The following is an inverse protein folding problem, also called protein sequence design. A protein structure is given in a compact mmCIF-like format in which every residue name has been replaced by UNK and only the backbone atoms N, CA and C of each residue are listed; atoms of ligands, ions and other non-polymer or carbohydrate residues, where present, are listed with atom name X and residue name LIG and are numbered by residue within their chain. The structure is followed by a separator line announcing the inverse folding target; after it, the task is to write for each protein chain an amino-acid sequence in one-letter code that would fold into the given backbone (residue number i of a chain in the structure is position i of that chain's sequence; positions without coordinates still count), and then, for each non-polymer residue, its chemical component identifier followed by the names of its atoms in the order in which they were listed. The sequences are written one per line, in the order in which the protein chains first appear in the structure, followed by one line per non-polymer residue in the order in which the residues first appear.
data_IF_792230963160
#
_entry.id   IF_792230963160
#
_cell.length_a   1.000
_cell.length_b   1.000
_cell.length_c   1.000
_cell.angle_alpha   90.00
_cell.angle_beta   90.00
_cell.angle_gamma   90.00
#
_symmetry.space_group_name_H-M   'P 1'
#
loop_
_entity.id
_entity.type
_entity.pdbx_description
1 polymer ?
#
# COMPACT_ATOMS: atom_id res chain seq x y z
N UNK A 1 -24.09 -26.63 -3.69
CA UNK A 1 -23.38 -25.60 -4.59
C UNK A 1 -24.35 -24.29 -3.73
N UNK A 2 -23.02 -23.37 -3.39
CA UNK A 2 -23.01 -22.27 -2.50
C UNK A 2 -21.92 -21.83 -2.13
N UNK A 3 -20.40 -21.35 -2.63
CA UNK A 3 -19.26 -20.94 -2.05
C UNK A 3 -19.70 -19.10 -2.44
N UNK A 4 -19.67 -18.82 -0.56
CA UNK A 4 -19.94 -17.68 -0.34
C UNK A 4 -18.91 -16.96 -1.33
N UNK A 5 -19.46 -15.54 -1.58
CA UNK A 5 -18.60 -14.81 -2.26
C UNK A 5 -17.47 -13.66 -1.12
N UNK A 6 -16.49 -14.59 -1.47
CA UNK A 6 -15.56 -13.87 -0.47
C UNK A 6 -14.79 -12.92 -1.40
N UNK A 7 -14.78 -11.54 -0.77
CA UNK A 7 -14.93 -10.65 -1.44
C UNK A 7 -13.98 -10.64 -3.01
N UNK A 8 -14.82 -10.19 -4.00
CA UNK A 8 -14.49 -9.61 -5.17
C UNK A 8 -13.91 -8.02 -5.12
N UNK A 9 -12.61 -8.00 -5.81
CA UNK A 9 -11.82 -6.67 -6.26
C UNK A 9 -12.65 -5.95 -6.79
N UNK A 10 -13.40 -4.92 -6.36
CA UNK A 10 -13.99 -3.82 -7.45
C UNK A 10 -14.20 -3.78 -9.21
N UNK A 11 -14.55 -3.86 -9.92
CA UNK A 11 -13.98 -3.72 -11.57
C UNK A 11 -13.19 -2.11 -11.45
N UNK A 12 -12.42 -2.28 -12.57
CA UNK A 12 -11.50 -1.10 -12.57
C UNK A 12 -12.41 0.50 -12.95
N UNK A 13 -13.78 0.18 -13.59
CA UNK A 13 -14.69 1.00 -13.89
C UNK A 13 -15.12 1.92 -12.54
N UNK A 14 -15.35 0.97 -11.54
CA UNK A 14 -15.98 1.22 -9.78
C UNK A 14 -14.63 1.81 -8.67
N UNK A 15 -13.34 1.27 -9.25
CA UNK A 15 -12.41 2.10 -8.29
C UNK A 15 -12.41 3.08 -8.12
N UNK A 16 -12.02 3.99 -6.84
CA UNK A 16 -12.15 4.85 -6.18
C UNK A 16 -11.05 5.87 -5.89
N UNK A 17 -10.48 4.78 -5.32
CA UNK A 17 -9.30 5.46 -4.55
C UNK A 17 -8.19 4.11 -4.97
N UNK A 18 -6.77 4.48 -4.06
CA UNK A 18 -5.34 3.81 -4.31
C UNK A 18 -5.76 2.24 -3.67
N UNK A 19 -6.64 2.49 -2.80
CA UNK A 19 -7.06 0.82 -1.89
C UNK A 19 -7.67 -0.09 -2.86
N UNK A 20 -8.76 0.56 -3.63
CA UNK A 20 -9.40 -0.12 -4.14
C UNK A 20 -8.41 -0.95 -5.27
N UNK A 21 -7.15 0.30 -5.69
CA UNK A 21 -6.42 -0.44 -6.90
C UNK A 21 -5.37 -1.43 -5.62
N UNK A 22 -5.08 -1.45 -4.60
CA UNK A 22 -3.77 -2.03 -4.29
C UNK A 22 -4.72 -3.54 -3.43
N UNK A 23 -6.50 -3.41 -3.82
CA UNK A 23 -6.94 -4.91 -3.48
C UNK A 23 -6.39 -5.67 -5.14
N UNK A 24 -6.57 -5.19 -5.58
CA UNK A 24 -6.75 -5.99 -7.39
C UNK A 24 -4.92 -6.52 -7.54
N UNK A 25 -3.91 -5.52 -6.68
CA UNK A 25 -2.39 -5.77 -6.70
C UNK A 25 -2.11 -7.36 -5.98
N UNK A 26 -2.67 -6.97 -4.37
CA UNK A 26 -2.66 -8.18 -3.47
C UNK A 26 -3.38 -9.15 -3.80
N UNK A 27 -4.42 -9.31 -5.19
CA UNK A 27 -5.59 -10.60 -5.36
C UNK A 27 -4.15 -10.81 -7.10
N UNK A 28 -3.89 -10.39 -7.56
CA UNK A 28 -2.49 -10.88 -8.78
C UNK A 28 -1.64 -9.92 -8.86
N UNK A 29 -0.25 -10.14 -8.34
CA UNK A 29 0.28 -8.98 -7.76
C UNK A 29 1.32 -9.19 -8.95
N UNK A 30 1.30 -10.59 -9.66
CA UNK A 30 2.30 -11.01 -11.04
C UNK A 30 1.60 -10.00 -12.56
N UNK A 31 0.17 -9.55 -12.31
CA UNK A 31 -0.45 -8.52 -13.45
C UNK A 31 0.22 -7.06 -13.17
N UNK A 32 0.74 -6.51 -12.01
CA UNK A 32 1.04 -5.41 -11.66
C UNK A 32 2.31 -5.21 -11.40
N UNK A 33 3.30 -5.94 -10.46
CA UNK A 33 4.54 -6.21 -10.64
C UNK A 33 5.10 -7.55 -10.77
N UNK A 34 6.64 -7.35 -11.70
CA UNK A 34 7.40 -8.57 -11.58
C UNK A 34 7.50 -9.23 -10.50
N UNK A 35 7.96 -10.29 -10.26
CA UNK A 35 8.19 -10.93 -9.11
C UNK A 35 7.80 -10.58 -8.35
N UNK A 36 6.88 -9.98 -7.53
CA UNK A 36 6.55 -9.55 -6.26
C UNK A 36 7.42 -8.17 -5.95
N UNK A 37 8.11 -7.25 -6.79
CA UNK A 37 8.92 -5.88 -6.40
C UNK A 37 7.98 -5.14 -5.45
N UNK A 38 8.48 -5.25 -4.87
CA UNK A 38 8.06 -4.28 -3.70
C UNK A 38 8.56 -2.45 -4.40
N UNK A 39 9.80 -2.36 -4.71
CA UNK A 39 10.59 -1.78 -5.55
C UNK A 39 9.34 -0.93 -6.83
N UNK A 40 8.78 -1.81 -7.49
CA UNK A 40 8.04 -1.83 -8.48
C UNK A 40 6.44 -0.95 -8.04
N UNK A 41 6.41 -1.62 -7.13
CA UNK A 41 4.89 -1.57 -6.92
C UNK A 41 5.15 0.16 -5.99
N UNK A 42 6.23 0.65 -5.17
CA UNK A 42 6.67 2.01 -4.68
C UNK A 42 6.68 3.07 -5.48
N UNK A 43 7.00 2.80 -6.89
CA UNK A 43 7.08 3.38 -8.08
C UNK A 43 5.80 3.67 -8.74
N UNK A 44 4.80 2.49 -8.28
CA UNK A 44 3.53 2.87 -9.54
C UNK A 44 2.60 3.84 -8.54
N UNK A 45 3.09 3.86 -6.94
CA UNK A 45 2.14 4.71 -6.21
C UNK A 45 2.45 5.82 -6.02
N UNK A 46 3.96 6.10 -6.24
CA UNK A 46 5.06 7.71 -6.42
C UNK A 46 4.29 8.41 -7.32
N UNK A 47 3.79 7.41 -8.89
CA UNK A 47 2.88 8.04 -10.02
C UNK A 47 1.75 8.12 -10.11
N UNK A 48 0.79 7.30 -9.13
CA UNK A 48 -0.57 7.47 -8.79
C UNK A 48 -0.86 9.00 -7.78
N UNK A 49 0.43 9.19 -6.67
CA UNK A 49 0.47 10.38 -5.92
C UNK A 49 0.45 11.72 -7.17
N UNK A 50 1.75 11.54 -7.67
CA UNK A 50 2.20 12.19 -8.85
C UNK A 50 0.91 12.59 -9.15
N UNK A 51 0.07 11.83 -10.70
CA UNK A 51 -0.80 12.39 -11.26
C UNK A 51 -2.11 13.03 -10.69
N UNK A 52 -2.74 12.49 -9.23
CA UNK A 52 -3.32 13.34 -8.66
C UNK A 52 -2.89 14.72 -8.12
N UNK A 53 -1.94 14.84 -7.87
CA UNK A 53 -1.31 16.26 -7.82
C UNK A 53 -1.36 17.33 -9.26
N UNK A 54 -0.57 16.54 -10.23
CA UNK A 54 -1.13 17.31 -11.59
C UNK A 54 -2.08 17.53 -12.38
N UNK A 55 -2.96 16.50 -12.39
CA UNK A 55 -4.37 17.12 -12.16
C UNK A 55 -5.21 17.11 -11.29
N UNK A 56 -5.18 18.07 -9.97
CA UNK A 56 -6.04 18.53 -8.68
C UNK A 56 -7.05 17.56 -8.50
N UNK A 57 -6.63 16.28 -8.51
CA UNK A 57 -7.13 15.44 -7.59
C UNK A 57 -7.34 15.44 -6.29
N UNK A 58 -8.82 15.47 -5.65
CA UNK A 58 -8.96 16.36 -3.89
C UNK A 58 -8.29 14.84 -3.05
N UNK A 59 -7.99 13.33 -3.65
CA UNK A 59 -8.13 12.29 -3.01
C UNK A 59 -7.29 12.61 -2.11
N UNK A 60 -7.52 12.37 -0.79
CA UNK A 60 -5.89 11.65 0.32
C UNK A 60 -5.28 10.59 -0.08
N UNK A 61 -3.86 10.65 0.06
CA UNK A 61 -2.66 9.31 -0.21
C UNK A 61 -1.69 10.00 0.44
N UNK A 62 -2.04 8.72 1.11
CA UNK A 62 -0.57 8.70 2.32
C UNK A 62 0.16 7.90 1.81
N UNK A 63 0.38 6.72 0.62
CA UNK A 63 1.51 5.93 0.59
C UNK A 63 2.44 6.21 -0.38
N UNK A 64 2.85 7.91 -0.99
CA UNK A 64 3.79 7.74 -0.94
C UNK A 64 5.30 7.30 -0.36
N UNK A 65 6.23 7.63 -1.25
CA UNK A 65 7.59 6.86 -0.59
C UNK A 65 7.83 7.38 0.96
N UNK A 66 7.64 8.26 0.79
CA UNK A 66 7.70 9.29 2.15
C UNK A 66 6.48 10.04 2.29
N UNK A 67 5.61 10.00 3.66
CA UNK A 67 4.44 10.27 3.82
C UNK A 67 4.15 9.73 5.32
N UNK A 68 3.08 9.89 5.70
CA UNK A 68 2.33 9.18 6.76
C UNK A 68 2.57 7.86 6.84
N UNK A 69 2.39 6.86 5.91
CA UNK A 69 2.58 5.43 6.12
C UNK A 69 3.67 5.42 6.59
N UNK A 70 5.11 6.15 5.98
CA UNK A 70 6.33 5.91 6.07
C UNK A 70 6.63 6.52 7.49
N UNK A 71 6.31 7.63 7.97
CA UNK A 71 6.13 8.06 9.18
C UNK A 71 5.75 7.20 10.13
N UNK A 72 4.71 6.57 10.16
CA UNK A 72 4.16 5.52 10.92
C UNK A 72 4.80 4.59 11.00
N UNK A 73 5.77 3.77 10.20
CA UNK A 73 6.30 3.01 10.02
C UNK A 73 7.72 3.03 10.86
N UNK A 74 8.44 4.86 10.64
CA UNK A 74 9.22 5.23 11.26
C UNK A 74 9.53 4.93 13.01
N UNK A 75 8.21 5.57 13.22
CA UNK A 75 7.68 5.85 14.67
C UNK A 75 7.30 4.07 15.27
N UNK A 76 6.73 3.54 14.79
CA UNK A 76 6.82 2.03 15.09
C UNK A 76 7.24 0.92 15.32
N UNK A 77 8.50 0.74 14.49
CA UNK A 77 9.39 -0.06 14.21
C UNK A 77 10.75 0.68 14.24
N UNK A 78 10.91 1.97 14.41
CA UNK A 78 12.25 2.27 14.93
C UNK A 78 13.02 2.05 13.36
N UNK A 79 12.56 1.78 12.06
CA UNK A 79 13.24 2.13 11.21
C UNK A 79 13.81 3.18 10.02
N UNK A 80 14.75 2.96 9.21
CA UNK A 80 15.44 4.37 8.69
C UNK A 80 14.12 4.58 7.61
N UNK A 81 13.80 5.00 7.00
CA UNK A 81 13.04 5.63 6.45
C UNK A 81 14.07 6.93 4.91
N UNK A 82 14.87 6.85 5.15
CA UNK A 82 15.77 7.57 4.06
C UNK A 82 16.01 6.74 2.55
N UNK A 83 15.77 6.04 2.62
CA UNK A 83 15.20 5.38 1.14
C UNK A 83 13.86 4.98 0.75
N UNK A 84 12.41 5.53 1.70
CA UNK A 84 11.44 4.90 1.72
C UNK A 84 11.44 4.24 1.99
N UNK A 85 9.62 3.43 2.13
CA UNK A 85 9.49 2.62 3.05
C UNK A 85 9.39 1.31 2.33
N UNK A 86 9.81 1.03 0.67
CA UNK A 86 9.73 -0.03 0.23
C UNK A 86 11.48 -0.85 0.53
N UNK A 87 12.14 0.57 0.32
CA UNK A 87 13.75 -0.25 0.79
C UNK A 87 13.52 -0.59 2.51
N UNK A 88 12.88 0.14 3.19
CA UNK A 88 12.76 -0.58 4.83
C UNK A 88 12.50 -1.61 4.94
N UNK A 89 11.33 -1.96 4.57
CA UNK A 89 10.41 -3.28 4.04
C UNK A 89 11.86 -4.53 3.89
N UNK A 90 12.21 -4.24 2.87
CA UNK A 90 12.99 -5.20 2.49
C UNK A 90 14.40 -5.56 3.14
N UNK A 91 14.57 -4.79 3.96
CA UNK A 91 16.05 -4.39 4.90
C UNK A 91 15.24 -5.16 6.39
N UNK A 92 14.64 -4.75 6.43
CA UNK A 92 14.06 -5.11 7.74
C UNK A 92 13.20 -6.60 8.02
N UNK A 93 12.12 -6.63 6.92
CA UNK A 93 11.77 -7.91 6.95
C UNK A 93 12.06 -9.26 6.70
N UNK A 94 12.39 -10.11 6.94
CA UNK A 94 13.18 -11.37 6.36
C UNK A 94 12.86 -12.79 6.27
N UNK A 95 11.81 -13.19 6.92
CA UNK A 95 10.93 -14.41 7.37
C UNK A 95 9.63 -14.54 6.32
N UNK A 96 9.31 -13.03 5.52
CA UNK A 96 8.29 -13.31 4.33
C UNK A 96 8.60 -12.60 3.76
N UNK A 97 7.79 -12.67 1.94
CA UNK A 97 8.04 -11.77 0.62
C UNK A 97 7.65 -10.22 0.91
N UNK A 98 8.81 -9.78 0.84
CA UNK A 98 8.86 -8.04 1.26
C UNK A 98 7.46 -7.29 0.93
N UNK A 99 6.42 -7.92 -0.54
CA UNK A 99 5.09 -7.47 -0.93
C UNK A 99 3.99 -7.95 0.13
N UNK A 100 4.10 -9.22 0.28
CA UNK A 100 2.84 -9.93 1.66
C UNK A 100 3.46 -9.07 2.77
N UNK A 101 4.55 -8.60 3.20
CA UNK A 101 5.13 -8.00 4.40
C UNK A 101 4.17 -6.25 4.07
N UNK A 102 4.46 -5.94 3.15
CA UNK A 102 3.97 -4.52 2.88
C UNK A 102 2.43 -4.33 3.20
N UNK A 103 1.69 -5.36 2.61
CA UNK A 103 0.24 -5.92 2.76
C UNK A 103 -0.19 -5.71 4.39
N UNK A 104 0.46 -6.68 5.12
CA UNK A 104 -0.27 -6.59 6.34
C UNK A 104 0.55 -5.44 7.17
N UNK A 105 1.20 -4.86 6.79
CA UNK A 105 1.86 -3.30 7.31
C UNK A 105 0.80 -2.17 7.32
N UNK A 106 0.58 -2.49 6.02
CA UNK A 106 -0.76 -1.31 5.14
C UNK A 106 -1.91 -1.80 6.15
N UNK A 107 -2.60 -3.23 6.50
CA UNK A 107 -3.54 -3.64 7.19
C UNK A 107 -3.41 -3.09 8.53
N UNK A 108 -1.90 -3.04 9.19
CA UNK A 108 -1.90 -2.73 10.66
C UNK A 108 -1.82 -1.52 10.73
N UNK A 109 -1.59 -0.19 9.52
CA UNK A 109 -1.53 1.17 9.72
C UNK A 109 -3.17 1.61 9.80
N UNK A 110 -3.97 1.31 8.89
CA UNK A 110 -5.27 1.38 8.37
C UNK A 110 -6.22 1.12 9.68
N UNK A 111 -5.65 -0.04 10.69
CA UNK A 111 -6.50 -0.37 11.60
C UNK A 111 -5.70 0.33 12.80
N UNK A 112 -4.58 0.98 13.09
CA UNK A 112 -4.21 2.06 14.27
C UNK A 112 -4.89 3.68 13.70
N UNK A 113 -4.87 4.01 12.46
CA UNK A 113 -5.51 5.25 12.09
C UNK A 113 -6.66 5.36 11.89
N UNK A 114 -7.45 3.96 11.92
CA UNK A 114 -8.82 4.19 12.54
C UNK A 114 -8.95 4.24 13.75
N UNK A 115 -8.44 3.85 14.87
CA UNK A 115 -8.55 3.96 16.42
C UNK A 115 -8.65 5.32 16.82
N UNK A 116 -7.52 5.72 15.92
CA UNK A 116 -6.59 7.54 16.20
C UNK A 116 -8.10 8.41 16.05
N UNK A 117 -9.02 8.44 14.42
CA UNK A 117 -9.42 9.15 14.02
C UNK A 117 -11.22 8.39 14.92
N UNK A 118 -11.07 7.56 15.46
CA UNK A 118 -12.33 7.75 16.49
C UNK A 118 -12.63 8.11 17.84
N UNK A 119 -11.30 8.90 18.29
CA UNK A 119 -11.03 9.42 19.41
C UNK A 119 -11.29 10.78 19.60
#
# INVERSE_FOLDING_TARGET
MSAELGDRPKPSDEMRDVYDVLEHVRLRPGMFVRDGSLQELALILAGYGTALHVHDVGEHFDLAPVGPFADWLCRSRGWSMSCGWATAIELNVQDEPPLSAFFRLLDEWRAATAVEQAR
#
